data_IF_054243902798
#
_entry.id   IF_054243902798
#
_cell.length_a   1.000
_cell.length_b   1.000
_cell.length_c   1.000
_cell.angle_alpha   90.00
_cell.angle_beta   90.00
_cell.angle_gamma   90.00
#
_symmetry.space_group_name_H-M   'P 1'
#
loop_
_entity.id
_entity.type
_entity.pdbx_description
1 polymer ?
#
# COMPACT_ATOMS: atom_id res chain seq x y z
N UNK A 1 -47.14 56.01 -21.14
CA UNK A 1 -46.83 55.20 -21.89
C UNK A 1 -45.23 54.98 -20.98
N UNK A 2 -44.61 54.03 -20.69
CA UNK A 2 -42.87 53.63 -21.01
C UNK A 2 -43.01 52.36 -19.38
N UNK A 3 -43.26 51.22 -20.80
CA UNK A 3 -42.69 50.08 -20.07
C UNK A 3 -40.91 50.09 -18.90
N UNK A 4 -41.61 49.44 -17.75
CA UNK A 4 -40.28 49.03 -17.39
C UNK A 4 -39.79 47.67 -17.54
N UNK A 5 -39.04 46.91 -18.16
CA UNK A 5 -38.36 46.20 -18.16
C UNK A 5 -37.71 45.96 -16.81
N UNK A 6 -38.26 44.12 -16.32
CA UNK A 6 -36.96 43.64 -15.53
C UNK A 6 -35.93 42.52 -15.99
N UNK A 7 -34.96 43.27 -15.58
CA UNK A 7 -33.83 41.87 -15.76
C UNK A 7 -32.91 41.69 -14.93
N UNK A 8 -33.12 40.18 -14.59
CA UNK A 8 -32.12 40.13 -13.22
C UNK A 8 -30.83 39.77 -13.19
N UNK A 9 -30.29 39.96 -12.32
CA UNK A 9 -28.73 40.30 -12.02
C UNK A 9 -28.55 38.70 -11.84
N UNK A 10 -27.80 37.69 -12.54
CA UNK A 10 -27.36 36.55 -12.82
C UNK A 10 -25.75 36.84 -11.72
N UNK A 11 -26.00 36.66 -10.74
CA UNK A 11 -24.87 36.01 -9.83
C UNK A 11 -23.87 34.96 -10.30
N UNK A 12 -22.91 35.17 -11.27
CA UNK A 12 -21.65 34.25 -11.48
C UNK A 12 -20.73 34.71 -10.24
N UNK A 13 -21.24 33.07 -9.15
CA UNK A 13 -20.37 32.59 -8.39
C UNK A 13 -18.93 32.04 -9.48
N UNK A 14 -17.83 33.00 -8.88
CA UNK A 14 -16.98 32.78 -9.67
C UNK A 14 -16.04 31.77 -8.30
N UNK A 15 -16.32 30.53 -8.32
CA UNK A 15 -15.62 29.81 -7.17
C UNK A 15 -14.54 29.14 -7.43
N UNK A 16 -13.13 29.82 -7.67
CA UNK A 16 -12.03 29.66 -7.96
C UNK A 16 -11.22 28.44 -6.92
N UNK A 17 -11.47 27.20 -7.50
CA UNK A 17 -11.10 25.58 -6.68
C UNK A 17 -9.63 26.32 -6.79
N UNK A 18 -8.57 26.83 -5.76
CA UNK A 18 -7.22 26.90 -5.20
C UNK A 18 -6.96 25.23 -4.96
N UNK A 19 -6.36 24.89 -6.20
CA UNK A 19 -5.45 23.53 -6.35
C UNK A 19 -4.46 23.74 -5.81
N UNK A 20 -3.78 22.92 -4.71
CA UNK A 20 -2.99 22.85 -3.82
C UNK A 20 -1.51 22.96 -4.44
N UNK A 21 -0.81 24.38 -5.04
CA UNK A 21 0.38 23.65 -5.60
C UNK A 21 0.96 22.37 -4.95
N UNK A 22 1.03 21.88 -6.13
CA UNK A 22 2.14 20.35 -5.95
C UNK A 22 3.24 20.75 -4.80
N UNK A 23 3.59 20.47 -4.09
CA UNK A 23 5.46 20.04 -3.52
C UNK A 23 5.64 19.10 -4.26
N UNK A 24 7.43 19.28 -4.66
CA UNK A 24 8.35 18.53 -5.20
C UNK A 24 7.78 17.05 -5.59
N UNK A 25 7.29 16.20 -6.14
CA UNK A 25 6.44 14.99 -6.01
C UNK A 25 7.85 13.83 -5.95
N UNK A 26 8.06 13.75 -4.62
CA UNK A 26 9.13 12.39 -4.11
C UNK A 26 8.20 11.42 -4.81
N UNK A 27 9.02 10.65 -5.61
CA UNK A 27 8.87 9.25 -6.05
C UNK A 27 8.00 8.58 -5.08
N UNK A 28 7.15 7.78 -6.13
CA UNK A 28 6.24 6.83 -6.22
C UNK A 28 6.71 5.67 -5.33
N UNK A 29 7.53 5.63 -4.42
CA UNK A 29 7.71 4.65 -3.92
C UNK A 29 7.10 3.88 -2.96
N UNK A 30 7.03 2.37 -3.25
CA UNK A 30 6.17 1.38 -2.12
C UNK A 30 7.34 0.54 -1.55
N UNK A 31 7.74 0.71 -0.20
CA UNK A 31 6.12 1.79 0.81
C UNK A 31 6.97 2.97 0.73
N UNK A 32 5.11 3.79 0.96
CA UNK A 32 6.11 5.38 0.59
C UNK A 32 6.94 5.71 1.62
N UNK A 33 7.97 6.79 2.24
CA UNK A 33 8.53 7.05 2.94
C UNK A 33 7.55 7.49 4.13
N UNK A 34 6.31 8.32 4.27
CA UNK A 34 5.44 8.67 5.07
C UNK A 34 4.70 7.36 5.86
N UNK A 35 5.23 6.14 5.30
CA UNK A 35 5.09 4.68 6.04
C UNK A 35 5.77 4.60 6.78
N UNK A 36 7.09 5.34 6.73
CA UNK A 36 8.21 4.73 7.61
C UNK A 36 8.74 3.18 7.96
N UNK A 37 7.84 2.17 6.99
CA UNK A 37 8.18 0.50 6.70
C UNK A 37 9.65 1.14 6.54
N UNK A 38 10.53 -0.42 6.37
CA UNK A 38 11.59 0.19 5.99
C UNK A 38 11.41 -0.85 4.47
N UNK A 39 10.97 -1.60 4.26
CA UNK A 39 11.13 -2.72 2.98
C UNK A 39 9.75 -3.48 2.95
N UNK A 40 9.14 -3.82 2.06
CA UNK A 40 8.52 -4.97 1.60
C UNK A 40 9.35 -6.24 1.51
N UNK A 41 9.03 -7.46 2.21
CA UNK A 41 9.07 -8.37 2.29
C UNK A 41 8.98 -10.05 1.32
N UNK A 42 8.99 -10.85 1.13
CA UNK A 42 8.90 -12.09 0.71
C UNK A 42 9.50 -12.67 0.92
N UNK A 43 9.00 -14.07 1.53
CA UNK A 43 10.29 -15.22 2.00
C UNK A 43 9.94 -16.56 0.89
N UNK A 44 11.30 -17.36 0.92
CA UNK A 44 10.89 -18.74 0.06
C UNK A 44 10.04 -19.31 1.16
N UNK A 45 9.36 -20.63 0.01
CA UNK A 45 8.16 -21.34 0.99
C UNK A 45 8.94 -22.16 1.59
N UNK A 46 10.17 -22.40 2.06
CA UNK A 46 10.74 -22.95 2.82
C UNK A 46 11.06 -22.58 4.05
N UNK A 47 10.91 -21.31 4.34
CA UNK A 47 11.09 -20.15 5.64
C UNK A 47 9.67 -21.33 6.47
N UNK A 48 10.19 -20.62 7.60
CA UNK A 48 8.80 -21.07 9.04
C UNK A 48 8.06 -19.94 8.45
N UNK A 49 6.86 -19.81 8.66
CA UNK A 49 5.99 -18.75 8.62
C UNK A 49 5.73 -17.55 9.59
N UNK A 50 6.31 -18.09 10.95
CA UNK A 50 6.82 -17.01 11.94
C UNK A 50 8.09 -16.31 11.53
N UNK A 51 8.37 -15.94 10.58
CA UNK A 51 8.77 -14.67 10.37
C UNK A 51 7.94 -13.59 9.50
N UNK A 52 6.94 -13.93 9.60
CA UNK A 52 6.27 -12.68 9.40
C UNK A 52 5.20 -12.84 7.72
N UNK A 53 5.89 -14.06 7.10
CA UNK A 53 5.31 -14.18 5.68
C UNK A 53 4.79 -15.35 5.88
N UNK A 54 2.70 -15.57 5.54
CA UNK A 54 1.93 -16.69 5.92
C UNK A 54 2.02 -17.16 4.53
N UNK A 55 1.54 -16.69 3.76
CA UNK A 55 2.03 -17.25 2.18
C UNK A 55 2.33 -17.03 1.12
N UNK A 56 4.08 -16.74 1.13
CA UNK A 56 5.31 -16.90 0.86
C UNK A 56 4.92 -15.52 -0.63
N UNK A 57 4.17 -14.98 -0.66
CA UNK A 57 3.25 -14.00 -1.88
C UNK A 57 2.89 -12.97 -1.55
N UNK A 58 3.46 -11.99 -2.46
CA UNK A 58 2.88 -10.82 -2.07
C UNK A 58 2.12 -9.81 -3.29
N UNK A 59 1.08 -9.15 -3.32
CA UNK A 59 0.62 -8.59 -4.63
C UNK A 59 0.57 -7.06 -4.31
N UNK A 60 1.13 -5.99 -5.17
CA UNK A 60 0.95 -5.33 -5.48
C UNK A 60 0.09 -4.61 -6.48
N UNK A 61 -0.94 -3.77 -6.77
CA UNK A 61 -1.49 -2.77 -8.18
C UNK A 61 -0.61 -1.34 -8.31
N UNK A 62 -0.66 -1.18 -9.24
CA UNK A 62 -0.29 -0.07 -9.79
C UNK A 62 -1.29 0.83 -10.84
N UNK A 63 -1.43 2.33 -10.55
CA UNK A 63 -2.46 3.29 -11.42
C UNK A 63 -1.80 4.17 -11.86
N UNK A 64 -2.70 4.06 -13.35
CA UNK A 64 -2.08 5.11 -13.65
C UNK A 64 -3.12 5.92 -14.50
N UNK A 65 -3.50 7.11 -14.71
CA UNK A 65 -4.50 8.19 -15.45
C UNK A 65 -4.82 7.65 -16.48
N UNK A 66 -5.92 7.63 -16.83
CA UNK A 66 -6.85 7.22 -17.99
C UNK A 66 -6.67 7.89 -19.01
N UNK A 67 -6.10 9.41 -18.62
CA UNK A 67 -5.61 10.62 -19.66
C UNK A 67 -3.75 10.37 -19.83
N UNK A 68 -3.54 9.55 -19.46
CA UNK A 68 -1.51 8.86 -19.88
C UNK A 68 -1.46 8.11 -21.03
N UNK A 69 -0.87 8.75 -21.82
CA UNK A 69 -0.27 7.89 -23.08
C UNK A 69 0.96 7.95 -23.40
N UNK A 70 1.85 8.61 -21.96
CA UNK A 70 3.54 8.34 -22.17
C UNK A 70 3.83 6.64 -21.70
N UNK A 71 4.80 6.14 -22.05
CA UNK A 71 5.54 5.42 -21.25
C UNK A 71 5.94 5.29 -19.76
N UNK A 72 5.71 4.20 -19.08
CA UNK A 72 6.26 4.69 -17.32
C UNK A 72 6.69 3.56 -16.92
N UNK A 73 7.03 3.27 -16.21
CA UNK A 73 8.38 2.00 -15.26
C UNK A 73 7.89 1.52 -13.92
N UNK A 74 8.01 0.40 -13.78
CA UNK A 74 7.51 0.19 -12.70
C UNK A 74 9.02 -0.36 -12.50
N UNK A 75 9.69 -0.05 -11.51
CA UNK A 75 10.96 -0.21 -10.41
C UNK A 75 11.17 -1.17 -9.77
N UNK A 76 11.97 -2.26 -9.85
CA UNK A 76 12.15 -3.03 -8.56
C UNK A 76 13.28 -2.63 -7.99
N UNK A 77 13.74 -2.51 -6.84
CA UNK A 77 15.14 -1.81 -5.87
C UNK A 77 15.18 -3.11 -5.43
N UNK A 78 16.24 -3.66 -5.31
CA UNK A 78 17.15 -4.86 -4.78
C UNK A 78 16.12 -5.87 -4.97
N UNK A 79 15.75 -6.59 -6.28
CA UNK A 79 15.35 -7.76 -6.34
C UNK A 79 16.52 -9.43 -6.14
N UNK A 80 17.46 -8.70 -5.79
CA UNK A 80 18.34 -9.75 -5.47
C UNK A 80 17.69 -10.97 -4.22
N UNK A 81 17.83 -12.08 -4.25
CA UNK A 81 17.92 -12.95 -2.64
C UNK A 81 19.09 -13.10 -2.03
N UNK A 82 19.90 -12.15 -1.41
CA UNK A 82 21.66 -12.04 -1.07
C UNK A 82 21.93 -10.59 -0.83
N UNK A 83 23.18 -10.51 -0.71
CA UNK A 83 23.92 -9.62 0.28
C UNK A 83 23.07 -9.19 1.59
N UNK A 84 23.22 -7.85 2.11
CA UNK A 84 23.46 -6.75 3.76
C UNK A 84 22.19 -7.14 3.28
N UNK A 85 20.70 -6.58 2.60
CA UNK A 85 19.29 -6.03 2.60
C UNK A 85 18.61 -7.35 3.14
N UNK A 86 18.56 -8.22 2.43
CA UNK A 86 17.89 -9.59 2.63
C UNK A 86 18.09 -10.28 3.90
N UNK A 87 17.20 -10.89 4.40
CA UNK A 87 16.66 -12.08 5.86
C UNK A 87 17.63 -13.32 5.25
N UNK A 88 18.56 -13.57 5.75
CA UNK A 88 19.42 -14.63 5.95
C UNK A 88 18.94 -15.61 6.59
N UNK A 89 18.42 -16.99 6.50
CA UNK A 89 18.30 -18.18 7.31
C UNK A 89 19.01 -19.57 7.09
N UNK A 90 20.46 -19.08 7.82
CA UNK A 90 21.51 -20.13 7.46
C UNK A 90 22.20 -19.92 6.66
N UNK A 91 22.36 -20.43 5.14
CA UNK A 91 22.66 -20.10 4.01
C UNK A 91 21.65 -19.60 2.81
N UNK A 92 22.23 -18.68 1.96
CA UNK A 92 20.92 -17.45 0.89
C UNK A 92 20.94 -18.92 -0.06
N UNK A 93 20.05 -19.21 0.07
CA UNK A 93 19.14 -20.23 -1.22
C UNK A 93 17.76 -19.75 -1.98
N UNK A 94 17.44 -18.52 -1.16
CA UNK A 94 15.87 -18.15 -1.96
C UNK A 94 16.03 -17.70 -3.53
N UNK A 95 15.19 -17.97 -4.35
CA UNK A 95 14.68 -17.90 -5.27
C UNK A 95 13.41 -16.67 -5.64
N UNK A 96 12.98 -15.94 -5.90
CA UNK A 96 12.09 -14.85 -5.84
C UNK A 96 11.79 -14.69 -7.40
N UNK A 97 10.29 -14.57 -7.50
CA UNK A 97 10.01 -14.19 -9.05
C UNK A 97 8.74 -12.99 -8.87
N UNK A 98 9.15 -11.83 -9.53
CA UNK A 98 8.56 -10.82 -10.06
C UNK A 98 7.27 -11.19 -11.27
N UNK A 99 6.22 -11.04 -11.75
CA UNK A 99 5.60 -10.96 -12.43
C UNK A 99 4.51 -10.59 -12.66
N UNK A 100 4.37 -9.47 -13.39
CA UNK A 100 3.60 -8.42 -14.04
C UNK A 100 2.21 -8.26 -14.90
N UNK A 101 0.52 -8.26 -14.78
CA UNK A 101 -0.11 -8.55 -15.67
C UNK A 101 -0.57 -7.18 -15.83
N UNK A 102 -1.45 -7.49 -16.73
CA UNK A 102 -2.09 -6.25 -17.03
C UNK A 102 -3.20 -6.72 -18.03
N UNK A 103 -4.36 -5.66 -18.96
CA UNK A 103 -5.71 -6.07 -19.32
C UNK A 103 -6.52 -6.92 -18.66
N UNK A 104 -7.49 -7.12 -18.84
CA UNK A 104 -9.21 -7.25 -18.28
C UNK A 104 -9.09 -8.21 -17.22
N UNK A 105 -9.11 -7.95 -16.16
CA UNK A 105 -9.38 -8.41 -14.97
C UNK A 105 -8.17 -8.88 -14.08
N UNK A 106 -6.71 -8.18 -14.47
CA UNK A 106 -6.05 -7.91 -13.76
C UNK A 106 -6.38 -7.64 -12.04
N UNK A 107 -7.69 -7.07 -12.37
CA UNK A 107 -7.52 -5.82 -11.04
C UNK A 107 -9.46 -6.57 -10.95
N UNK A 108 -10.30 -6.22 -11.84
CA UNK A 108 -11.44 -6.81 -11.50
C UNK A 108 -12.37 -7.96 -11.50
N UNK A 109 -11.12 -9.34 -11.80
CA UNK A 109 -11.89 -10.65 -11.54
C UNK A 109 -11.85 -10.71 -10.35
N UNK A 110 -13.14 -12.22 -10.38
CA UNK A 110 -12.94 -12.53 -9.18
C UNK A 110 -12.12 -13.19 -8.19
N UNK A 111 -11.54 -12.42 -6.91
CA UNK A 111 -10.54 -13.04 -6.05
C UNK A 111 -9.32 -12.52 -6.37
N UNK A 112 -9.30 -11.44 -7.43
CA UNK A 112 -8.09 -10.64 -7.72
C UNK A 112 -7.07 -10.02 -6.69
N UNK A 113 -8.63 -9.17 -5.91
CA UNK A 113 -8.15 -8.71 -4.43
C UNK A 113 -8.67 -9.13 -3.31
N UNK A 114 -8.54 -10.41 -3.38
CA UNK A 114 -7.90 -11.47 -2.06
C UNK A 114 -6.72 -11.16 -1.17
N UNK A 115 -6.68 -10.80 -0.05
CA UNK A 115 -5.74 -10.84 0.50
C UNK A 115 -4.76 -12.03 0.98
N UNK A 116 -5.60 -12.96 1.16
CA UNK A 116 -5.42 -13.90 1.53
C UNK A 116 -5.82 -15.54 0.31
N UNK A 117 -5.37 -15.05 -1.15
CA UNK A 117 -5.43 -16.25 -1.99
C UNK A 117 -5.20 -17.34 -1.44
N UNK A 118 -5.81 -18.62 -1.82
CA UNK A 118 -5.63 -20.30 -1.72
C UNK A 118 -4.05 -20.37 -2.50
N UNK A 119 -2.72 -21.42 -1.79
CA UNK A 119 -1.77 -21.74 -2.20
C UNK A 119 -2.47 -21.98 -3.64
N UNK A 120 -1.25 -21.66 -4.54
CA UNK A 120 -1.52 -22.15 -5.85
C UNK A 120 -2.39 -21.41 -6.61
N UNK A 121 -3.00 -20.23 -6.19
CA UNK A 121 -4.16 -19.51 -7.18
C UNK A 121 -3.29 -18.90 -7.88
N UNK A 122 -3.94 -18.96 -9.52
CA UNK A 122 -3.46 -18.65 -10.62
C UNK A 122 -3.54 -16.78 -10.66
N UNK A 123 -2.54 -15.80 -11.10
CA UNK A 123 -3.23 -14.62 -10.65
C UNK A 123 -3.94 -14.17 -12.75
N UNK A 124 -5.05 -13.41 -11.51
CA UNK A 124 -5.99 -13.30 -12.98
C UNK A 124 -5.37 -11.79 -13.69
N UNK A 125 -5.23 -11.72 -14.99
CA UNK A 125 -5.39 -10.84 -15.90
C UNK A 125 -3.95 -11.78 -17.41
N UNK A 126 -3.48 -10.55 -17.73
CA UNK A 126 -2.75 -11.17 -19.17
C UNK A 126 -1.16 -11.12 -18.43
N UNK A 127 -0.24 -12.10 -18.14
CA UNK A 127 1.36 -12.00 -18.15
C UNK A 127 1.50 -10.70 -19.58
N UNK A 128 2.52 -10.06 -18.66
CA UNK A 128 3.20 -9.14 -19.61
C UNK A 128 4.72 -9.40 -18.99
N UNK A 129 5.26 -9.47 -18.23
CA UNK A 129 6.79 -9.58 -18.00
C UNK A 129 6.86 -10.86 -16.79
N UNK A 130 7.47 -11.89 -16.65
CA UNK A 130 8.07 -12.48 -15.89
C UNK A 130 9.34 -12.43 -15.04
N UNK A 131 10.19 -12.28 -14.28
CA UNK A 131 11.58 -12.63 -14.27
C UNK A 131 12.00 -13.12 -12.27
N UNK A 132 12.74 -14.30 -12.26
CA UNK A 132 13.13 -15.00 -11.10
C UNK A 132 14.63 -13.97 -10.86
N UNK A 133 14.74 -13.82 -9.79
CA UNK A 133 15.73 -13.55 -8.83
C UNK A 133 16.37 -14.41 -8.31
N UNK A 134 17.74 -14.59 -7.72
CA UNK A 134 18.79 -15.66 -6.37
C UNK A 134 19.40 -14.71 -6.22
N UNK A 135 20.65 -15.33 -5.54
CA UNK A 135 22.08 -14.69 -5.61
C UNK A 135 22.82 -14.33 -6.65
N UNK A 136 22.76 -12.67 -6.66
CA UNK A 136 23.70 -12.00 -7.83
C UNK A 136 24.16 -10.91 -7.99
N UNK A 137 25.24 -10.95 -7.06
CA UNK A 137 25.96 -9.45 -7.41
C UNK A 137 25.62 -7.96 -7.92
N UNK A 138 25.14 -8.48 -9.08
CA UNK A 138 24.69 -7.62 -10.75
C UNK A 138 23.47 -7.24 -9.96
N UNK A 139 22.05 -7.94 -9.21
CA UNK A 139 21.27 -7.34 -9.31
C UNK A 139 21.37 -6.73 -7.88
N UNK A 140 21.95 -7.16 -6.51
CA UNK A 140 22.25 -6.40 -5.35
C UNK A 140 22.04 -4.95 -5.05
N UNK A 141 21.00 -4.75 -4.61
CA UNK A 141 21.21 -2.93 -4.45
C UNK A 141 21.32 -2.38 -5.83
N UNK A 142 20.45 -2.72 -6.78
CA UNK A 142 20.37 -1.99 -7.96
C UNK A 142 18.90 -2.01 -8.20
N UNK A 143 18.45 -1.05 -8.78
CA UNK A 143 17.21 -1.20 -9.84
C UNK A 143 16.90 -2.44 -10.75
N UNK A 144 16.10 -2.98 -11.11
CA UNK A 144 15.57 -3.28 -12.70
C UNK A 144 14.29 -2.94 -12.46
N UNK A 145 14.16 -3.30 -13.84
CA UNK A 145 12.57 -2.31 -14.29
C UNK A 145 11.52 -3.56 -15.18
N UNK A 146 10.61 -3.45 -14.75
CA UNK A 146 9.49 -4.60 -15.13
C UNK A 146 9.10 -3.59 -16.83
N UNK A 147 9.36 -2.34 -16.83
CA UNK A 147 9.18 -1.55 -18.17
C UNK A 147 10.02 -1.38 -19.50
N UNK A 148 10.02 -0.95 -20.36
CA UNK A 148 9.09 0.16 -20.66
C UNK A 148 7.41 -0.40 -21.00
N UNK A 149 6.26 0.62 -19.72
CA UNK A 149 4.89 0.02 -20.04
C UNK A 149 4.64 0.73 -20.88
N UNK A 150 3.48 0.54 -21.75
CA UNK A 150 2.08 1.59 -22.77
C UNK A 150 0.70 1.49 -21.91
N UNK A 151 0.46 2.41 -20.94
CA UNK A 151 -0.56 2.82 -20.48
C UNK A 151 -2.07 2.13 -20.59
N UNK A 152 -2.14 1.75 -21.88
CA UNK A 152 -3.20 1.07 -22.28
C UNK A 152 -3.18 -0.66 -22.06
N UNK A 153 -2.13 -0.90 -22.00
CA UNK A 153 -2.05 -2.59 -21.67
C UNK A 153 -2.48 -2.80 -19.79
N UNK A 154 -2.78 -1.92 -19.21
CA UNK A 154 -3.45 -1.95 -17.93
C UNK A 154 -4.87 -2.45 -18.16
N UNK A 155 -5.49 -2.79 -17.24
CA UNK A 155 -6.83 -2.62 -16.88
C UNK A 155 -7.72 -1.39 -16.61
N UNK A 156 -8.61 -0.97 -17.52
CA UNK A 156 -9.03 0.38 -17.11
C UNK A 156 -9.91 -0.17 -16.30
N UNK A 157 -10.18 0.36 -14.63
CA UNK A 157 -10.90 0.44 -13.59
C UNK A 157 -11.53 1.50 -14.11
N UNK A 158 -13.27 1.46 -14.00
CA UNK A 158 -14.26 2.85 -13.74
C UNK A 158 -13.58 3.63 -12.39
N UNK A 159 -13.67 2.71 -11.51
CA UNK A 159 -13.54 3.13 -9.68
C UNK A 159 -12.58 4.44 -10.00
N UNK A 160 -11.53 3.81 -10.52
CA UNK A 160 -10.21 4.25 -10.21
C UNK A 160 -9.88 5.31 -11.66
N UNK A 161 -10.72 5.47 -12.67
CA UNK A 161 -10.79 6.50 -13.46
C UNK A 161 -9.34 5.90 -14.57
N UNK A 162 -8.60 4.60 -14.26
CA UNK A 162 -7.10 5.01 -15.15
C UNK A 162 -6.92 3.50 -15.17
N UNK A 163 -5.62 3.09 -15.41
CA UNK A 163 -5.78 1.79 -15.82
C UNK A 163 -4.41 1.04 -14.37
N UNK A 164 -4.91 0.16 -14.47
CA UNK A 164 -4.58 -1.17 -12.97
C UNK A 164 -3.14 -1.98 -13.89
N UNK A 165 -2.16 -1.88 -13.43
CA UNK A 165 -1.17 -3.16 -13.47
C UNK A 165 -1.12 -4.20 -12.19
N UNK A 166 -0.51 -5.04 -12.44
CA UNK A 166 -0.11 -6.34 -10.66
C UNK A 166 0.95 -6.45 -10.94
N UNK A 167 1.69 -6.22 -9.91
CA UNK A 167 3.00 -7.46 -9.66
C UNK A 167 2.25 -8.66 -8.65
N UNK A 168 2.70 -9.72 -8.59
CA UNK A 168 2.59 -10.71 -8.10
C UNK A 168 4.32 -11.36 -7.76
N UNK A 169 4.53 -11.11 -6.46
CA UNK A 169 6.13 -11.21 -6.21
C UNK A 169 5.62 -12.68 -5.38
N UNK A 170 6.57 -13.86 -5.72
CA UNK A 170 6.43 -15.02 -5.14
C UNK A 170 7.95 -15.65 -4.65
N UNK A 171 8.13 -16.31 -3.68
CA UNK A 171 9.01 -17.25 -3.20
C UNK A 171 8.81 -18.58 -3.85
N UNK A 172 9.74 -18.79 -4.70
CA UNK A 172 9.89 -20.02 -5.64
C UNK A 172 10.54 -21.47 -5.25
N UNK A 173 11.30 -20.93 -3.94
CA UNK A 173 12.72 -22.03 -3.43
C UNK A 173 13.18 -20.88 -2.57
N UNK A 174 13.70 -22.39 -1.28
CA UNK A 174 14.60 -21.49 -0.21
C UNK A 174 14.17 -21.04 0.82
N UNK A 175 14.55 -20.33 1.79
CA UNK A 175 14.23 -20.29 3.44
C UNK A 175 14.52 -18.83 3.89
N UNK A 176 14.93 -18.12 3.34
CA UNK A 176 15.40 -16.42 3.36
C UNK A 176 14.48 -15.62 2.87
N UNK A 177 14.32 -14.25 3.06
CA UNK A 177 13.36 -13.06 2.79
C UNK A 177 14.08 -12.81 2.04
N UNK A 178 13.33 -12.07 0.71
CA UNK A 178 14.08 -11.24 -0.10
C UNK A 178 12.87 -9.98 0.27
N UNK A 179 13.86 -8.67 0.61
CA UNK A 179 13.46 -7.06 0.83
C UNK A 179 13.73 -6.48 0.01
N UNK A 180 12.50 -6.03 -0.89
CA UNK A 180 12.69 -5.08 -1.87
C UNK A 180 11.67 -3.98 -1.18
N UNK A 181 11.57 -3.13 -2.69
CA UNK A 181 10.71 -1.54 -3.01
C UNK A 181 10.45 -1.56 -4.40
N UNK A 182 9.29 -0.83 -4.75
CA UNK A 182 8.82 -0.81 -5.32
C UNK A 182 9.15 0.84 -5.96
N UNK A 183 9.01 1.44 -7.05
CA UNK A 183 8.67 2.66 -7.56
C UNK A 183 7.81 3.01 -8.96
N UNK A 184 7.06 3.44 -8.81
CA UNK A 184 6.50 4.31 -9.90
C UNK A 184 6.94 5.28 -10.56
N UNK A 185 7.58 5.12 -11.92
CA UNK A 185 8.21 5.79 -12.66
C UNK A 185 7.55 6.38 -13.67
N UNK A 186 7.72 7.62 -14.46
CA UNK A 186 7.80 8.21 -15.66
C UNK A 186 9.44 7.98 -16.78
N UNK A 187 10.69 7.68 -15.59
CA UNK A 187 12.04 7.69 -16.00
C UNK A 187 12.64 6.17 -15.94
N UNK A 188 13.34 5.38 -16.96
CA UNK A 188 13.61 4.26 -16.33
C UNK A 188 15.16 4.24 -15.28
N UNK A 189 15.54 5.34 -15.23
CA UNK A 189 16.78 5.74 -14.69
C UNK A 189 16.81 6.00 -13.52
N UNK A 190 15.34 6.69 -13.01
CA UNK A 190 15.58 7.81 -11.76
C UNK A 190 14.26 8.03 -11.36
N UNK A 191 13.86 8.41 -10.35
CA UNK A 191 12.56 8.14 -9.83
C UNK A 191 11.72 9.57 -10.05
N UNK A 192 11.24 9.50 -10.85
CA UNK A 192 10.41 10.85 -11.55
C UNK A 192 8.74 10.60 -11.55
N UNK A 193 8.32 10.99 -10.35
CA UNK A 193 6.62 10.65 -10.41
C UNK A 193 5.67 10.34 -11.73
N UNK A 194 5.26 9.55 -11.84
CA UNK A 194 3.92 9.74 -12.51
C UNK A 194 2.50 10.54 -12.20
N UNK A 195 2.29 11.94 -12.82
CA UNK A 195 1.59 12.81 -11.71
C UNK A 195 0.18 11.78 -12.00
N UNK A 196 -1.00 11.61 -11.06
CA UNK A 196 -2.28 10.99 -10.77
C UNK A 196 -1.88 9.49 -10.71
N UNK A 197 -0.99 9.06 -10.76
CA UNK A 197 -0.45 7.74 -10.46
C UNK A 197 -0.51 7.29 -8.86
N UNK A 198 -0.75 6.31 -8.53
CA UNK A 198 -0.55 5.55 -6.98
C UNK A 198 -0.10 3.87 -7.31
N UNK A 199 0.51 3.50 -6.14
CA UNK A 199 0.41 2.04 -5.97
C UNK A 199 -0.26 1.86 -4.54
N UNK A 200 -1.18 0.45 -4.64
CA UNK A 200 -1.71 -0.13 -3.56
C UNK A 200 -2.00 -1.35 -3.52
N UNK A 201 -2.29 -1.55 -2.56
CA UNK A 201 -2.34 -3.06 -1.98
C UNK A 201 -3.60 -3.98 -1.29
N UNK A 202 -3.64 -5.24 -0.82
CA UNK A 202 -4.66 -5.25 -0.25
C UNK A 202 -4.70 -6.07 0.97
N UNK A 203 -2.94 -6.35 0.75
CA UNK A 203 -2.36 -7.17 2.16
C UNK A 203 -0.91 -6.82 1.93
N UNK A 204 -0.14 -6.13 3.17
CA UNK A 204 1.11 -6.31 2.95
C UNK A 204 1.63 -7.21 3.53
N UNK A 205 2.88 -7.30 3.37
CA UNK A 205 4.08 -8.06 4.15
C UNK A 205 5.03 -7.34 3.89
N UNK A 206 5.96 -6.76 5.01
CA UNK A 206 6.62 -5.75 5.55
C UNK A 206 8.13 -6.14 6.68
N UNK A 207 8.93 -5.31 6.74
CA UNK A 207 9.36 -5.05 7.43
C UNK A 207 9.40 -3.72 8.43
N UNK A 208 8.64 -4.20 9.76
CA UNK A 208 9.13 -2.69 10.78
C UNK A 208 10.64 -2.84 11.41
N UNK A 209 11.17 -1.44 11.25
CA UNK A 209 12.75 -1.50 11.31
C UNK A 209 12.72 -1.36 13.15
N UNK A 210 13.84 -2.05 13.49
CA UNK A 210 14.56 -2.03 14.45
C UNK A 210 14.84 -0.78 15.09
N UNK A 211 14.38 -0.82 16.71
CA UNK A 211 14.60 0.66 17.17
C UNK A 211 16.25 0.82 17.38
N UNK A 212 16.38 2.56 17.35
CA UNK A 212 17.93 3.07 17.13
C UNK A 212 17.81 2.36 18.53
N UNK A 213 19.31 2.37 19.32
CA UNK A 213 20.33 2.47 20.54
C UNK A 213 19.56 3.47 21.34
N UNK A 214 19.24 4.28 21.04
CA UNK A 214 17.87 5.54 21.90
C UNK A 214 17.37 4.86 22.89
N UNK A 215 16.89 3.53 22.41
CA UNK A 215 15.52 3.07 22.77
C UNK A 215 13.95 3.69 22.58
N UNK A 216 14.48 4.90 21.86
CA UNK A 216 13.33 5.57 21.31
C UNK A 216 12.23 4.48 20.34
N UNK A 217 10.84 4.59 20.65
CA UNK A 217 9.91 3.67 19.85
C UNK A 217 10.18 4.08 18.00
N UNK A 218 9.88 3.10 17.09
CA UNK A 218 9.97 3.01 16.07
C UNK A 218 8.02 3.05 15.82
N UNK A 219 7.89 4.33 14.64
CA UNK A 219 6.28 4.06 14.27
C UNK A 219 6.24 4.16 13.11
N UNK A 220 5.60 3.22 12.48
CA UNK A 220 5.10 2.53 10.87
C UNK A 220 3.83 2.65 10.70
N UNK A 221 2.85 3.69 9.47
CA UNK A 221 1.95 3.87 9.38
C UNK A 221 1.43 3.13 8.05
N UNK A 222 0.31 2.54 8.17
CA UNK A 222 -0.80 1.51 6.69
C UNK A 222 -1.94 2.45 6.82
N UNK A 223 -2.16 3.18 5.59
CA UNK A 223 -3.27 3.85 5.94
C UNK A 223 -4.77 3.40 4.76
N UNK A 224 -4.99 2.59 5.11
CA UNK A 224 -6.48 1.43 4.23
C UNK A 224 -7.59 2.72 4.42
N UNK A 225 -7.89 2.29 2.64
CA UNK A 225 -9.06 3.54 2.27
C UNK A 225 -10.38 3.16 2.77
N UNK A 226 -11.29 3.90 3.12
CA UNK A 226 -12.67 3.33 3.30
C UNK A 226 -13.77 4.33 2.71
N UNK A 227 -14.09 3.12 1.87
CA UNK A 227 -14.94 3.84 0.60
C UNK A 227 -16.40 4.35 1.42
N UNK A 228 -17.82 5.04 1.14
CA UNK A 228 -18.97 5.23 1.30
C UNK A 228 -19.59 4.35 2.01
N UNK A 229 -19.15 3.06 1.44
CA UNK A 229 -20.20 1.60 1.81
C UNK A 229 -19.94 0.95 3.18
N UNK A 230 -18.43 1.95 3.69
CA UNK A 230 -17.82 0.69 4.53
C UNK A 230 -18.40 1.27 5.96
N UNK A 231 -18.81 0.37 6.54
CA UNK A 231 -19.91 0.61 7.98
C UNK A 231 -18.90 -0.05 8.83
N UNK A 232 -17.99 -0.77 8.65
CA UNK A 232 -17.30 -1.21 10.17
C UNK A 232 -15.43 -2.09 9.14
N UNK A 233 -14.87 -1.90 10.04
CA UNK A 233 -13.54 -2.21 9.66
C UNK A 233 -12.68 -3.50 10.02
N UNK A 234 -12.45 -4.56 9.69
CA UNK A 234 -11.86 -5.40 10.88
C UNK A 234 -10.45 -5.69 10.51
N UNK A 235 -9.42 -4.99 10.67
CA UNK A 235 -8.24 -5.08 11.02
C UNK A 235 -7.75 -6.60 10.99
N UNK A 236 -6.77 -7.17 10.47
CA UNK A 236 -6.05 -8.35 10.82
C UNK A 236 -4.60 -8.68 10.64
N UNK A 237 -4.19 -8.47 11.60
CA UNK A 237 -2.21 -8.47 11.50
C UNK A 237 -1.59 -10.52 11.81
N UNK A 238 -0.82 -10.48 11.60
CA UNK A 238 0.18 -11.56 11.78
C UNK A 238 1.66 -11.21 12.11
N UNK A 239 2.11 -12.56 13.35
CA UNK A 239 3.97 -11.97 13.36
C UNK A 239 3.86 -10.74 13.59
N UNK A 240 2.60 -9.73 14.08
CA UNK A 240 3.63 -8.65 15.11
C UNK A 240 3.42 -8.98 16.43
N UNK A 241 4.70 -8.80 16.66
CA UNK A 241 5.44 -9.21 17.96
C UNK A 241 4.65 -8.35 19.18
N UNK A 242 4.24 -8.92 20.27
CA UNK A 242 4.13 -8.14 21.29
C UNK A 242 4.75 -6.79 22.12
N UNK A 243 5.93 -6.55 21.94
CA UNK A 243 6.21 -5.59 21.73
C UNK A 243 5.89 -4.08 20.88
N UNK A 244 5.01 -4.28 19.84
CA UNK A 244 4.22 -3.08 19.36
C UNK A 244 3.07 -3.20 19.66
N UNK A 245 2.63 -1.56 19.33
CA UNK A 245 1.26 -1.68 19.80
C UNK A 245 0.60 -0.77 18.59
N UNK A 246 -0.84 -1.16 18.07
CA UNK A 246 -1.41 -1.29 17.70
C UNK A 246 -2.81 0.46 17.42
N UNK A 247 -2.52 1.42 16.96
CA UNK A 247 -3.51 2.21 17.26
C UNK A 247 -3.84 2.74 16.02
N UNK A 248 -5.46 3.13 15.96
CA UNK A 248 -6.15 3.39 14.75
C UNK A 248 -6.96 5.31 15.37
N UNK A 249 -5.73 5.89 13.95
CA UNK A 249 -6.40 7.20 13.95
C UNK A 249 -7.35 7.52 12.53
N UNK A 250 -7.93 8.24 12.71
CA UNK A 250 -8.90 8.74 11.50
C UNK A 250 -9.25 10.51 11.69
N UNK A 251 -10.16 11.04 10.56
CA UNK A 251 -10.66 12.07 11.01
C UNK A 251 -11.29 12.47 12.09
N UNK A 252 -11.93 11.48 12.86
CA UNK A 252 -13.04 10.83 13.90
C UNK A 252 -12.38 9.75 15.07
N UNK A 253 -11.47 9.38 14.71
CA UNK A 253 -11.28 8.81 15.86
C UNK A 253 -9.65 9.29 16.54
N UNK A 254 -9.16 9.73 17.59
CA UNK A 254 -8.26 10.06 18.58
C UNK A 254 -7.76 9.08 19.10
N UNK A 255 -7.03 8.06 18.45
CA UNK A 255 -6.61 6.81 18.68
C UNK A 255 -7.31 5.61 19.57
N UNK A 256 -7.41 4.67 18.55
CA UNK A 256 -8.17 3.26 19.79
C UNK A 256 -7.46 1.94 19.46
N UNK A 257 -7.32 1.48 20.11
CA UNK A 257 -5.95 0.68 20.51
C UNK A 257 -6.72 -0.80 19.71
N UNK A 258 -6.03 -1.40 18.80
CA UNK A 258 -6.18 -2.89 18.49
C UNK A 258 -5.25 -3.62 18.63
N UNK A 259 -6.08 -5.31 18.87
CA UNK A 259 -4.79 -6.44 18.82
C UNK A 259 -3.93 -6.58 17.83
N UNK A 260 -2.88 -6.76 18.77
CA UNK A 260 -1.45 -7.07 18.11
C UNK A 260 -1.57 -9.06 17.86
N UNK A 261 -0.96 -9.76 16.77
CA UNK A 261 -1.20 -11.03 17.26
C UNK A 261 -0.06 -11.59 18.11
N UNK A 262 1.31 -11.05 18.30
CA UNK A 262 2.29 -11.75 18.63
C UNK A 262 2.45 -12.87 17.51
N UNK A 263 3.73 -13.73 18.20
CA UNK A 263 4.58 -14.74 17.29
C UNK A 263 3.99 -15.57 16.80
N UNK A 264 3.38 -15.86 15.29
CA UNK A 264 3.01 -16.61 14.45
C UNK A 264 1.70 -16.88 14.60
N UNK A 265 1.04 -15.89 14.96
CA UNK A 265 -0.26 -16.28 15.22
C UNK A 265 -1.43 -15.47 14.85
N UNK A 266 -2.65 -15.30 14.10
CA UNK A 266 -3.46 -14.12 14.07
C UNK A 266 -4.13 -13.56 14.88
N UNK A 267 -4.18 -12.02 15.16
CA UNK A 267 -5.17 -10.99 15.76
C UNK A 267 -5.81 -10.60 14.72
N UNK A 268 -7.33 -9.71 15.37
CA UNK A 268 -8.22 -9.46 14.89
C UNK A 268 -8.75 -8.52 15.89
N UNK A 269 -9.24 -7.26 15.21
CA UNK A 269 -10.24 -6.01 16.30
C UNK A 269 -11.02 -5.29 14.42
N UNK A 270 -12.40 -5.36 15.36
CA UNK A 270 -13.41 -4.49 14.34
C UNK A 270 -13.72 -3.43 15.31
N UNK A 271 -13.54 -2.19 14.35
CA UNK A 271 -13.97 -0.65 14.97
C UNK A 271 -15.10 -0.23 13.93
N UNK A 272 -15.78 0.03 14.19
CA UNK A 272 -17.28 0.53 13.60
C UNK A 272 -16.58 2.04 12.73
N UNK A 273 -16.93 2.61 11.31
CA UNK A 273 -16.72 3.58 10.63
C UNK A 273 -17.62 4.50 10.76
N UNK A 274 -17.61 5.77 10.57
CA UNK A 274 -18.20 6.64 10.91
C UNK A 274 -18.79 7.35 9.87
N UNK A 275 -19.54 8.23 9.53
CA UNK A 275 -19.97 8.50 7.68
C UNK A 275 -19.31 9.73 7.58
N UNK A 276 -18.13 10.37 8.87
CA UNK A 276 -17.42 11.56 8.44
C UNK A 276 -15.69 11.01 7.83
N UNK A 277 -15.60 9.11 7.88
CA UNK A 277 -14.73 8.56 7.36
C UNK A 277 -14.43 8.08 5.91
N UNK A 278 -15.65 8.31 5.84
CA UNK A 278 -15.80 8.13 4.40
C UNK A 278 -14.97 8.62 3.13
N UNK A 279 -14.58 7.86 2.51
CA UNK A 279 -14.09 8.64 1.25
C UNK A 279 -12.37 8.92 1.70
N UNK A 280 -12.31 8.67 2.77
CA UNK A 280 -10.78 9.14 3.28
C UNK A 280 -9.90 7.46 3.92
N UNK A 281 -8.27 7.36 3.69
CA UNK A 281 -7.39 6.90 4.75
C UNK A 281 -7.95 6.90 6.04
N UNK A 282 -7.68 5.84 6.84
CA UNK A 282 -7.30 5.99 8.25
C UNK A 282 -5.61 5.99 8.36
N UNK A 283 -5.65 5.95 9.28
CA UNK A 283 -4.47 5.91 9.99
C UNK A 283 -3.92 5.20 11.30
N UNK A 284 -3.41 3.60 10.56
CA UNK A 284 -3.03 2.51 11.14
C UNK A 284 -1.62 2.68 11.98
N UNK A 285 -1.57 2.67 13.43
CA UNK A 285 -0.10 3.25 13.71
C UNK A 285 0.13 2.49 14.69
N UNK A 286 1.72 1.40 13.84
CA UNK A 286 2.71 0.23 14.43
C UNK A 286 3.77 1.18 15.42
N UNK A 287 3.58 0.67 16.55
CA UNK A 287 4.51 1.64 17.56
C UNK A 287 5.46 0.25 18.04
N UNK A 288 6.24 0.55 17.74
CA UNK A 288 7.46 -0.81 19.09
C UNK A 288 8.81 -0.39 19.32
N UNK A 289 8.78 -1.02 20.42
CA UNK A 289 10.14 -0.60 21.26
C UNK A 289 11.17 -1.89 21.07
N UNK A 290 11.10 -2.66 19.99
CA UNK A 290 12.24 -3.61 19.99
C UNK A 290 13.17 -2.85 19.18
N UNK A 291 14.49 -3.79 19.73
CA UNK A 291 15.73 -3.15 19.27
C UNK A 291 16.08 -4.01 18.35
N UNK A 292 15.36 -5.23 17.73
CA UNK A 292 15.41 -6.41 16.57
C UNK A 292 14.34 -5.76 15.28
N UNK A 293 14.35 -6.06 14.18
CA UNK A 293 13.49 -5.46 13.20
C UNK A 293 12.12 -7.10 13.15
N UNK A 294 10.83 -6.82 12.87
CA UNK A 294 9.92 -7.96 12.54
C UNK A 294 9.21 -7.82 11.73
N UNK A 295 9.11 -8.59 10.81
CA UNK A 295 8.58 -8.73 9.63
C UNK A 295 7.29 -9.18 9.89
N UNK A 296 6.17 -8.78 9.28
CA UNK A 296 4.69 -8.69 9.49
C UNK A 296 3.77 -8.63 8.59
N UNK A 297 2.68 -9.51 8.43
CA UNK A 297 1.47 -9.12 7.67
C UNK A 297 0.07 -8.91 8.15
N UNK A 298 -0.52 -7.75 7.41
CA UNK A 298 -1.16 -6.98 7.46
C UNK A 298 -2.46 -6.84 6.77
N UNK A 299 -3.87 -7.18 6.61
CA UNK A 299 -4.91 -6.22 5.74
C UNK A 299 -6.07 -5.57 6.21
N UNK A 300 -6.83 -5.60 6.04
CA UNK A 300 -8.15 -4.86 6.24
C UNK A 300 -9.52 -5.18 5.46
N UNK A 301 -10.41 -5.77 6.18
CA UNK A 301 -11.26 -6.09 5.43
C UNK A 301 -12.75 -5.37 5.80
N UNK A 302 -14.02 -5.08 5.22
CA UNK A 302 -15.05 -4.40 5.74
C UNK A 302 -16.07 -5.42 6.23
N UNK A 303 -17.30 -4.67 6.38
CA UNK A 303 -18.38 -5.83 7.40
C UNK A 303 -18.70 -7.12 5.98
N UNK A 304 -18.19 -7.14 5.08
CA UNK A 304 -18.63 -8.19 3.94
C UNK A 304 -17.75 -9.01 3.70
N UNK A 305 -16.41 -8.91 4.64
CA UNK A 305 -14.95 -9.36 4.23
C UNK A 305 -14.42 -8.85 3.31
N UNK A 306 -14.47 -8.34 2.51
CA UNK A 306 -13.75 -7.62 1.44
C UNK A 306 -12.97 -7.00 1.69
N UNK A 307 -11.52 -7.05 1.04
CA UNK A 307 -10.51 -6.02 1.10
C UNK A 307 -10.40 -4.49 1.21
N UNK A 308 -10.33 -3.55 1.99
CA UNK A 308 -9.63 -2.31 1.50
C UNK A 308 -8.71 -2.09 0.87
N UNK A 309 -8.40 -1.63 0.05
CA UNK A 309 -7.09 -1.23 -0.44
C UNK A 309 -5.94 -0.23 0.97
N UNK A 310 -5.26 -0.55 0.34
CA UNK A 310 -3.86 0.36 1.07
C UNK A 310 -3.06 1.17 -0.15
N UNK A 311 -3.12 2.74 0.11
CA UNK A 311 -2.47 3.37 -1.06
C UNK A 311 -0.74 3.93 -0.68
N UNK A 312 -0.07 3.43 -1.14
CA UNK A 312 1.05 4.31 -0.87
C UNK A 312 0.88 5.22 -0.51
N UNK A 313 0.49 6.08 -1.34
CA UNK A 313 -0.18 7.98 -1.58
C UNK A 313 -1.38 8.01 -0.79
N UNK A 314 -1.35 8.58 0.33
CA UNK A 314 -3.00 7.87 1.10
C UNK A 314 -3.69 9.04 0.15
N UNK A 315 -5.01 8.73 -0.14
CA UNK A 315 -6.21 9.55 -0.70
C UNK A 315 -6.47 10.25 0.37
N UNK A 316 -6.44 12.02 0.30
CA UNK A 316 -6.81 13.00 0.93
C UNK A 316 -5.34 12.94 2.10
N UNK A 317 -4.60 12.45 1.84
CA UNK A 317 -3.35 12.53 2.49
C UNK A 317 -3.41 11.86 3.89
N UNK A 318 -2.35 12.18 5.07
CA UNK A 318 -2.22 11.49 5.65
C UNK A 318 -3.55 11.94 7.12
N UNK A 319 -4.40 11.61 7.50
CA UNK A 319 -5.77 11.78 8.22
C UNK A 319 -4.67 13.10 9.40
N UNK A 320 -5.82 13.81 9.90
CA UNK A 320 -5.41 14.94 10.93
C UNK A 320 -6.99 15.01 11.45
N UNK A 321 -6.79 14.39 13.15
CA UNK A 321 -8.07 14.62 13.85
C UNK A 321 -9.24 15.89 13.74
N UNK A 322 -10.35 15.66 13.60
CA UNK A 322 -10.82 17.46 13.27
C UNK A 322 -11.69 17.16 15.09
N UNK A 323 -11.13 18.42 15.58
CA UNK A 323 -11.76 18.67 17.26
C UNK A 323 -13.20 18.98 16.83
N UNK A 324 -13.88 18.20 17.67
CA UNK A 324 -15.40 19.15 17.24
C UNK A 324 -15.70 19.59 18.95
N UNK A 325 -15.41 20.66 18.58
CA UNK A 325 -15.87 22.06 20.16
C UNK A 325 -17.04 22.76 20.01
N UNK A 326 -17.79 22.03 20.69
CA UNK A 326 -18.76 22.36 21.42
C UNK A 326 -18.74 23.40 22.14
N UNK A 327 -18.75 24.33 21.46
CA UNK A 327 -18.11 25.94 22.55
C UNK A 327 -20.54 26.22 23.13
N UNK A 328 -20.34 26.02 24.17
CA UNK A 328 -21.46 25.95 25.27
C UNK A 328 -21.45 27.25 25.86
N UNK A 329 -22.04 28.77 24.45
CA UNK A 329 -21.64 30.05 25.41
C UNK A 329 -23.08 29.97 26.48
N UNK A 330 -22.33 29.76 27.11
CA UNK A 330 -23.45 30.57 28.46
C UNK A 330 -23.43 31.92 28.22
N UNK A 331 -25.11 32.25 28.23
CA UNK A 331 -25.72 33.03 28.43
C UNK A 331 -25.79 33.66 29.83
#
# INVERSE_FOLDING_TARGET
MAKLFYTPLGWLALTGLLLPLAGPAAAQAVPNPVEKLESLVTFGPQAPTAWGDDDHSQTFFFLVPATRREPFYIRVFDPDCGGTLDAKIGEFNTRTEFSLYGGPGTHSAPGATNPRPAPGTVPSGRLLKQQAFGVDPATNGKYWNLGPLNPLEGELVEQFKGYVYKVVVRGLSGNDGNLYRFFLSSSPSSDVPVPGGNAFTYKYCFRIPAGPPSGRPVTVHLYPFADENVVSIKQSNFDLDNTAKLTVFSVAKNGHDAAVSGDGQWASSVLPITPQEHGLSLDLRLTSTSKIFNDATFYVTDQYDKALPFFAVPLGGPPRYKYDIDMRIHR
#
